data_IF_674988815495
#
_entry.id   IF_674988815495
#
_cell.length_a   1.000
_cell.length_b   1.000
_cell.length_c   1.000
_cell.angle_alpha   90.00
_cell.angle_beta   90.00
_cell.angle_gamma   90.00
#
_symmetry.space_group_name_H-M   'P 1'
#
loop_
_entity.id
_entity.type
_entity.pdbx_description
1 polymer ?
#
# COMPACT_ATOMS: atom_id res chain seq x y z
N UNK A 1 8.71 8.63 -10.46
CA UNK A 1 6.85 8.12 -10.67
C UNK A 1 6.56 7.52 -9.59
N UNK A 2 7.31 5.88 -8.97
CA UNK A 2 7.08 4.54 -8.27
C UNK A 2 6.94 5.55 -6.97
N UNK A 3 7.47 6.52 -6.51
CA UNK A 3 7.07 6.72 -5.20
C UNK A 3 6.14 7.98 -5.38
N UNK A 4 5.30 8.49 -6.19
CA UNK A 4 4.03 9.23 -5.98
C UNK A 4 3.39 8.38 -6.12
N UNK A 5 2.80 7.28 -6.85
CA UNK A 5 2.24 5.91 -7.12
C UNK A 5 2.09 5.33 -5.79
N UNK A 6 3.18 4.93 -4.55
CA UNK A 6 2.87 4.58 -3.47
C UNK A 6 2.09 5.70 -2.51
N UNK A 7 2.64 6.94 -2.85
CA UNK A 7 1.67 7.97 -1.67
C UNK A 7 0.48 7.77 -2.38
N UNK A 8 0.44 7.88 -3.62
CA UNK A 8 -1.34 7.92 -4.36
C UNK A 8 -2.40 6.52 -3.31
N UNK A 9 -1.77 5.17 -3.66
CA UNK A 9 -2.20 4.52 -3.31
C UNK A 9 -2.21 4.49 -1.46
N UNK A 10 -1.51 4.92 -0.90
CA UNK A 10 -1.32 4.90 0.67
C UNK A 10 -2.65 6.01 0.74
N UNK A 11 -2.85 7.18 0.39
CA UNK A 11 -4.28 8.19 -0.17
C UNK A 11 -5.24 7.08 -0.38
N UNK A 12 -5.35 6.56 -1.34
CA UNK A 12 -6.75 5.15 -1.49
C UNK A 12 -6.69 4.46 -0.33
N UNK A 13 -5.44 3.54 0.12
CA UNK A 13 -5.77 2.97 1.97
C UNK A 13 -6.31 3.83 3.07
N UNK A 14 -6.17 5.07 3.52
CA UNK A 14 -6.96 6.37 4.08
C UNK A 14 -8.48 6.04 3.68
N UNK A 15 -8.52 6.23 2.35
CA UNK A 15 -9.71 6.69 1.88
C UNK A 15 -10.56 4.98 1.76
N UNK A 16 -10.08 4.11 1.59
CA UNK A 16 -10.93 2.76 1.87
C UNK A 16 -10.86 2.70 3.38
N UNK A 17 -9.96 2.98 4.21
CA UNK A 17 -10.11 3.00 6.02
C UNK A 17 -11.17 3.87 6.49
N UNK A 18 -11.00 4.49 5.55
CA UNK A 18 -12.11 5.85 6.57
C UNK A 18 -13.80 5.48 5.79
N UNK A 19 -13.90 5.25 4.80
CA UNK A 19 -15.09 4.19 4.46
C UNK A 19 -15.72 2.99 5.16
N UNK A 20 -14.30 2.44 4.91
CA UNK A 20 -15.37 1.41 6.17
C UNK A 20 -15.73 1.73 7.34
N UNK A 21 -14.59 2.77 7.95
CA UNK A 21 -15.31 3.06 9.17
C UNK A 21 -16.28 3.97 9.27
N UNK A 22 -16.81 4.76 8.37
CA UNK A 22 -18.06 5.25 7.76
C UNK A 22 -19.18 4.84 7.83
N UNK A 23 -18.82 3.65 7.06
CA UNK A 23 -20.30 2.39 6.95
C UNK A 23 -20.14 1.72 7.57
N UNK A 24 -19.29 1.85 8.77
CA UNK A 24 -19.53 0.07 9.76
C UNK A 24 -19.25 -1.02 8.95
N UNK A 25 -18.91 -1.20 8.12
CA UNK A 25 -18.93 -2.35 7.36
C UNK A 25 -17.88 -3.53 8.41
N UNK A 26 -18.81 -4.41 8.26
CA UNK A 26 -17.56 -5.55 9.13
C UNK A 26 -16.49 -5.93 9.03
N UNK A 27 -16.15 -5.29 8.04
CA UNK A 27 -14.49 -6.11 7.30
C UNK A 27 -13.29 -5.10 8.47
N UNK A 28 -12.82 -6.37 8.51
CA UNK A 28 -11.03 -6.03 9.24
C UNK A 28 -10.44 -4.85 8.67
N UNK A 29 -9.97 -4.20 8.81
CA UNK A 29 -8.64 -3.05 8.18
C UNK A 29 -7.48 -4.17 7.74
N UNK A 30 -7.69 -4.59 8.47
CA UNK A 30 -6.66 -6.02 8.22
C UNK A 30 -6.41 -6.97 6.78
N UNK A 31 -8.17 -7.12 6.49
CA UNK A 31 -8.11 -7.46 5.28
C UNK A 31 -7.91 -6.19 3.82
N UNK A 32 -8.16 -5.22 4.06
CA UNK A 32 -7.32 -3.84 3.31
C UNK A 32 -5.68 -3.74 2.75
N UNK A 33 -5.43 -4.16 4.49
CA UNK A 33 -3.74 -4.02 3.87
C UNK A 33 -3.54 -5.43 3.07
N UNK A 34 -4.23 -6.51 3.64
CA UNK A 34 -3.29 -7.52 3.02
C UNK A 34 -3.48 -7.67 1.46
N UNK A 35 -4.83 -7.16 1.07
CA UNK A 35 -5.23 -6.95 -0.40
C UNK A 35 -4.15 -6.25 -0.58
N UNK A 36 -4.18 -4.99 -0.41
CA UNK A 36 -2.70 -4.11 -1.10
C UNK A 36 -1.38 -4.63 -1.08
N UNK A 37 -1.10 -5.32 0.13
CA UNK A 37 0.32 -6.16 0.38
C UNK A 37 0.42 -7.04 -1.21
N UNK A 38 -0.94 -7.83 -1.18
CA UNK A 38 -0.84 -8.53 -2.53
C UNK A 38 -0.81 -7.81 -3.80
N UNK A 39 -1.19 -6.25 -3.89
CA UNK A 39 -1.00 -5.55 -5.15
C UNK A 39 0.38 -5.42 -5.50
N UNK A 40 0.88 -4.71 -4.17
CA UNK A 40 2.46 -4.38 -4.07
C UNK A 40 3.61 -5.63 -4.58
N UNK A 41 2.86 -6.59 -4.23
CA UNK A 41 3.64 -7.59 -4.79
C UNK A 41 3.67 -8.32 -5.83
N UNK A 42 2.53 -8.38 -6.60
CA UNK A 42 2.07 -9.31 -7.84
C UNK A 42 1.63 -8.17 -8.89
N UNK A 43 1.01 -7.51 -8.61
CA UNK A 43 0.00 -6.21 -9.60
C UNK A 43 1.12 -5.16 -10.06
N UNK A 44 1.40 -3.81 -9.10
CA UNK A 44 2.15 -3.05 -8.79
C UNK A 44 3.52 -3.25 -9.93
N UNK A 45 4.43 -4.16 -9.41
CA UNK A 45 5.50 -4.06 -10.52
C UNK A 45 5.43 -4.03 -11.75
N UNK A 46 4.46 -4.87 -12.32
CA UNK A 46 4.35 -5.39 -13.45
C UNK A 46 4.06 -4.68 -14.42
N UNK A 47 3.30 -3.07 -13.70
CA UNK A 47 2.81 -1.98 -14.48
C UNK A 47 4.11 -1.45 -14.75
N UNK A 48 5.31 -1.52 -13.73
CA UNK A 48 6.27 -0.66 -14.48
C UNK A 48 7.29 -1.24 -14.77
N UNK A 49 7.22 -2.64 -15.37
CA UNK A 49 8.21 -3.06 -16.27
C UNK A 49 8.30 -3.02 -17.83
N UNK A 50 10.04 -2.44 -17.92
CA UNK A 50 9.86 -2.14 -19.21
C UNK A 50 9.73 -3.20 -20.38
N UNK A 51 9.42 -2.92 -21.53
CA UNK A 51 9.22 -3.67 -22.35
C UNK A 51 11.11 -4.55 -22.92
N UNK A 52 10.97 -5.81 -23.28
CA UNK A 52 12.37 -6.66 -23.36
C UNK A 52 12.48 -5.37 -24.81
N UNK A 53 13.79 -5.55 -24.61
CA UNK A 53 14.91 -5.05 -25.84
C UNK A 53 15.11 -6.07 -26.50
N UNK A 54 14.99 -6.12 -27.80
CA UNK A 54 15.78 -7.28 -28.75
C UNK A 54 16.89 -7.46 -29.18
N UNK A 55 17.70 -6.13 -28.88
CA UNK A 55 18.82 -5.83 -29.28
C UNK A 55 20.09 -5.70 -28.45
N UNK A 56 19.99 -5.98 -26.68
CA UNK A 56 20.76 -6.07 -26.14
C UNK A 56 20.75 -7.11 -25.18
N UNK A 57 22.15 -6.70 -24.45
CA UNK A 57 22.09 -7.63 -22.94
C UNK A 57 20.97 -7.41 -22.13
N UNK A 58 19.83 -8.17 -21.97
CA UNK A 58 18.67 -8.22 -20.78
C UNK A 58 18.94 -9.12 -19.65
N UNK A 59 19.91 -8.44 -18.95
CA UNK A 59 19.87 -8.03 -17.56
C UNK A 59 19.03 -7.83 -16.92
N UNK A 60 18.23 -8.34 -16.04
CA UNK A 60 16.90 -8.44 -15.90
C UNK A 60 16.83 -7.06 -14.40
N UNK A 61 18.17 -6.50 -14.57
CA UNK A 61 18.39 -5.64 -13.20
C UNK A 61 17.26 -4.42 -13.05
N UNK A 62 16.40 -3.96 -14.20
CA UNK A 62 15.47 -2.66 -14.04
C UNK A 62 14.47 -4.01 -13.71
N UNK A 63 14.04 -4.69 -13.67
CA UNK A 63 12.63 -5.78 -13.25
C UNK A 63 13.05 -5.55 -11.82
N UNK A 64 14.28 -6.44 -11.33
CA UNK A 64 15.00 -6.73 -10.33
C UNK A 64 14.66 -5.07 -9.35
N UNK A 65 15.05 -4.15 -9.54
CA UNK A 65 14.89 -3.02 -9.09
C UNK A 65 13.65 -1.93 -8.76
N UNK A 66 12.92 -2.66 -9.84
CA UNK A 66 11.58 -2.52 -9.54
C UNK A 66 10.56 -3.05 -8.55
N UNK A 67 10.71 -4.17 -8.85
CA UNK A 67 10.64 -5.74 -7.75
C UNK A 67 10.58 -5.23 -6.43
N UNK A 68 11.64 -4.83 -6.25
CA UNK A 68 12.56 -4.88 -4.66
C UNK A 68 11.92 -3.37 -3.98
N UNK A 69 11.88 -2.39 -5.23
CA UNK A 69 11.88 -1.10 -4.49
C UNK A 69 9.81 -1.40 -4.01
N UNK A 70 8.84 -1.58 -5.01
CA UNK A 70 7.44 -2.37 -4.66
C UNK A 70 7.80 -2.81 -3.39
N UNK A 71 8.19 -4.09 -3.04
CA UNK A 71 8.43 -5.01 -2.04
C UNK A 71 8.57 -4.35 -0.58
N UNK A 72 9.44 -3.59 -0.75
CA UNK A 72 10.09 -2.86 0.57
C UNK A 72 9.25 -1.85 0.23
N UNK A 73 9.44 -0.63 -0.37
CA UNK A 73 8.92 0.84 -0.15
C UNK A 73 7.35 0.27 -0.21
N UNK A 74 6.78 -0.10 -1.00
CA UNK A 74 5.00 -0.66 -0.64
C UNK A 74 5.07 -1.07 0.54
N UNK A 75 5.37 -2.42 0.84
CA UNK A 75 5.17 -2.88 2.42
C UNK A 75 5.06 -1.96 3.36
N UNK A 76 6.14 -0.82 3.62
CA UNK A 76 6.74 0.24 4.40
C UNK A 76 5.46 0.77 4.62
N UNK A 77 4.83 1.31 3.30
CA UNK A 77 3.76 2.76 3.36
C UNK A 77 2.67 1.93 3.76
N UNK A 78 2.52 0.63 3.29
CA UNK A 78 0.88 -0.11 3.93
C UNK A 78 1.24 -0.44 4.99
N UNK A 79 2.49 -0.76 6.00
CA UNK A 79 2.02 -0.71 7.13
C UNK A 79 2.14 0.05 7.94
N UNK A 80 2.82 0.86 7.41
CA UNK A 80 3.04 2.41 8.64
C UNK A 80 1.60 3.43 8.42
N UNK A 81 0.66 2.91 7.03
CA UNK A 81 -1.01 3.73 7.12
C UNK A 81 -1.65 3.08 7.88
N UNK A 82 -1.61 1.37 7.90
CA UNK A 82 -2.19 0.90 8.44
C UNK A 82 -1.99 1.38 10.08
N UNK A 83 -0.34 1.14 10.68
CA UNK A 83 -0.10 1.46 11.86
C UNK A 83 -0.72 2.87 12.42
N UNK A 84 -0.46 3.72 11.64
CA UNK A 84 -1.03 5.19 11.96
C UNK A 84 -2.45 5.51 12.22
N UNK A 85 -3.23 4.70 10.92
CA UNK A 85 -4.88 4.54 11.43
C UNK A 85 -5.46 3.86 12.41
N UNK A 86 -4.63 2.64 13.21
CA UNK A 86 -5.05 2.07 14.30
C UNK A 86 -4.96 2.93 15.35
N UNK A 87 -3.92 3.59 15.08
CA UNK A 87 -3.33 4.34 16.43
C UNK A 87 -4.13 5.78 16.57
N UNK A 88 -4.72 6.77 15.18
CA UNK A 88 -5.58 7.45 15.36
C UNK A 88 -7.06 7.28 16.19
N UNK A 89 -7.44 5.99 15.26
CA UNK A 89 -8.77 5.35 15.88
C UNK A 89 -8.73 4.94 17.20
N UNK A 90 -7.52 4.16 17.90
CA UNK A 90 -7.44 4.48 19.27
C UNK A 90 -7.30 5.57 20.06
N UNK A 91 -6.73 6.07 19.68
CA UNK A 91 -7.04 7.39 20.56
C UNK A 91 -8.39 8.45 20.35
N UNK A 92 -8.90 8.83 19.25
CA UNK A 92 -10.52 9.27 18.99
C UNK A 92 -11.31 7.82 19.81
N UNK A 93 -11.07 6.69 20.14
CA UNK A 93 -12.29 5.84 21.17
C UNK A 93 -11.72 6.58 22.56
N UNK A 94 -10.45 6.71 23.05
CA UNK A 94 -10.00 7.16 24.61
C UNK A 94 -10.78 8.15 24.57
N UNK A 95 -11.14 9.59 23.84
CA UNK A 95 -10.54 10.78 24.28
C UNK A 95 -12.36 10.73 24.16
N UNK A 96 -13.41 9.90 23.54
CA UNK A 96 -14.65 9.61 24.00
C UNK A 96 -15.29 8.78 24.95
N UNK A 97 -13.89 7.97 25.81
CA UNK A 97 -14.50 7.64 27.25
C UNK A 97 -14.03 8.37 28.35
N UNK A 98 -13.41 9.91 27.98
CA UNK A 98 -13.08 10.55 29.16
C UNK A 98 -14.22 12.09 29.18
N UNK A 99 -15.38 11.38 28.67
CA UNK A 99 -16.41 12.45 28.71
C UNK A 99 -17.67 12.00 29.23
#
# INVERSE_FOLDING_TARGET
MILLFIIGISLIQIGLYYLNDKYRTKLPNFIILLVLLICYFFVFPKLFYPEPRTDGINCGMPILGITLGFWIFGTIAGIATHIIWKIKKRKSTKAQQRV
#
